data_IF_716970930743
#
_entry.id   IF_716970930743
#
_cell.length_a   1.000
_cell.length_b   1.000
_cell.length_c   1.000
_cell.angle_alpha   90.00
_cell.angle_beta   90.00
_cell.angle_gamma   90.00
#
_symmetry.space_group_name_H-M   'P 1'
#
loop_
_entity.id
_entity.type
_entity.pdbx_description
1 polymer ?
#
# COMPACT_ATOMS: atom_id res chain seq x y z
N UNK A 1 -34.83 -25.67 -38.55
CA UNK A 1 -33.36 -26.28 -38.45
C UNK A 1 -33.04 -26.81 -37.95
N UNK A 2 -33.19 -28.54 -37.79
CA UNK A 2 -32.91 -29.38 -37.10
C UNK A 2 -31.11 -29.53 -37.09
N UNK A 3 -30.93 -29.95 -35.44
CA UNK A 3 -29.74 -30.04 -34.84
C UNK A 3 -28.46 -31.13 -35.80
N UNK A 4 -28.78 -32.11 -36.78
CA UNK A 4 -28.05 -32.34 -37.11
C UNK A 4 -27.91 -31.87 -38.54
N UNK A 5 -28.36 -30.67 -38.82
CA UNK A 5 -27.73 -30.05 -40.25
C UNK A 5 -26.95 -29.18 -40.18
N UNK A 6 -26.59 -28.82 -38.86
CA UNK A 6 -25.74 -28.06 -38.02
C UNK A 6 -23.97 -29.04 -37.48
N UNK A 7 -24.16 -29.96 -37.43
CA UNK A 7 -22.92 -30.96 -37.12
C UNK A 7 -22.46 -31.42 -38.63
N UNK A 8 -23.49 -31.48 -39.50
CA UNK A 8 -23.03 -32.45 -41.04
C UNK A 8 -22.42 -31.26 -41.48
N UNK A 9 -22.84 -29.63 -41.70
CA UNK A 9 -22.47 -28.75 -42.30
C UNK A 9 -20.72 -28.21 -41.60
N UNK A 10 -20.63 -28.81 -40.45
CA UNK A 10 -19.37 -28.60 -39.57
C UNK A 10 -18.32 -29.38 -39.91
N UNK A 11 -18.97 -30.87 -40.16
CA UNK A 11 -18.49 -31.97 -40.74
C UNK A 11 -17.56 -32.64 -41.66
N UNK A 12 -18.39 -31.54 -42.72
CA UNK A 12 -17.99 -31.39 -44.29
C UNK A 12 -17.00 -30.21 -44.34
N UNK A 13 -17.01 -29.02 -43.62
CA UNK A 13 -16.42 -27.84 -43.91
C UNK A 13 -15.47 -28.22 -43.04
N UNK A 14 -14.98 -29.35 -41.89
CA UNK A 14 -13.51 -28.96 -40.96
C UNK A 14 -12.48 -28.68 -41.53
N UNK A 15 -11.69 -28.60 -42.64
CA UNK A 15 -10.98 -28.40 -43.66
C UNK A 15 -10.52 -26.91 -43.80
N UNK A 16 -12.26 -25.87 -43.99
CA UNK A 16 -12.03 -24.80 -44.22
C UNK A 16 -12.17 -24.03 -42.66
N UNK A 17 -12.97 -24.46 -41.96
CA UNK A 17 -12.95 -23.80 -40.31
C UNK A 17 -11.67 -24.08 -39.80
N UNK A 18 -10.97 -25.08 -40.09
CA UNK A 18 -9.41 -25.33 -39.30
C UNK A 18 -8.60 -23.96 -40.00
N UNK A 19 -8.73 -23.75 -41.68
CA UNK A 19 -8.21 -22.56 -42.09
C UNK A 19 -8.69 -21.20 -41.26
N UNK A 20 -9.82 -21.16 -41.39
CA UNK A 20 -10.55 -19.85 -41.09
C UNK A 20 -9.96 -19.43 -39.38
N UNK A 21 -9.82 -20.17 -38.54
CA UNK A 21 -9.17 -20.41 -37.35
C UNK A 21 -7.79 -20.54 -37.32
N UNK A 22 -6.90 -20.44 -38.08
CA UNK A 22 -5.36 -20.12 -37.69
C UNK A 22 -5.12 -18.87 -39.02
N UNK A 23 -6.17 -18.46 -39.65
CA UNK A 23 -6.13 -16.86 -39.89
C UNK A 23 -6.52 -15.81 -39.02
N UNK A 24 -7.55 -16.64 -38.48
CA UNK A 24 -8.15 -15.53 -36.82
C UNK A 24 -6.92 -15.26 -35.63
N UNK A 25 -6.37 -16.31 -35.54
CA UNK A 25 -5.20 -16.95 -34.46
C UNK A 25 -3.92 -16.34 -34.89
N UNK A 26 -3.54 -16.38 -36.33
CA UNK A 26 -1.89 -15.44 -36.90
C UNK A 26 -2.72 -13.96 -36.21
N UNK A 27 -3.76 -13.38 -37.00
CA UNK A 27 -4.41 -11.72 -36.90
C UNK A 27 -4.00 -11.53 -35.66
N UNK A 28 -4.58 -12.11 -34.67
CA UNK A 28 -4.63 -12.09 -33.05
C UNK A 28 -3.55 -11.86 -32.49
N UNK A 29 -2.88 -13.15 -32.98
CA UNK A 29 -1.53 -12.95 -32.18
C UNK A 29 -0.83 -11.18 -33.01
N UNK A 30 -0.86 -11.39 -33.92
CA UNK A 30 -0.20 -10.63 -34.53
C UNK A 30 -0.73 -9.09 -34.08
N UNK A 31 -1.88 -8.95 -34.27
CA UNK A 31 -2.47 -7.77 -33.58
C UNK A 31 -1.97 -7.44 -31.75
N UNK A 32 -1.90 -8.23 -31.45
CA UNK A 32 -1.39 -8.51 -30.41
C UNK A 32 -0.02 -7.51 -29.92
N UNK A 33 0.96 -8.32 -30.56
CA UNK A 33 2.20 -7.94 -30.83
C UNK A 33 2.78 -6.55 -31.53
N UNK A 34 1.60 -6.07 -32.57
CA UNK A 34 1.92 -4.37 -33.36
C UNK A 34 1.42 -3.66 -31.98
N UNK A 35 0.23 -4.33 -31.34
CA UNK A 35 0.05 -3.09 -30.51
C UNK A 35 0.93 -2.53 -29.16
N UNK A 36 1.53 -3.89 -29.10
CA UNK A 36 3.20 -3.53 -27.88
C UNK A 36 3.83 -2.98 -28.54
N UNK A 37 4.38 -3.24 -29.70
CA UNK A 37 5.12 -2.04 -30.82
C UNK A 37 4.78 -0.59 -30.65
N UNK A 38 3.72 -0.08 -30.18
CA UNK A 38 3.40 1.01 -29.88
C UNK A 38 4.02 2.29 -28.84
N UNK A 39 4.91 2.23 -29.18
CA UNK A 39 5.64 3.16 -27.96
C UNK A 39 6.95 3.45 -28.29
N UNK A 40 7.33 3.79 -28.91
CA UNK A 40 8.65 4.58 -29.86
C UNK A 40 8.20 5.54 -30.68
N UNK A 41 7.10 5.70 -31.11
CA UNK A 41 7.19 6.78 -32.44
C UNK A 41 6.38 8.25 -32.31
N UNK A 42 5.53 8.01 -31.29
CA UNK A 42 4.59 8.71 -31.10
C UNK A 42 5.07 10.01 -29.78
N UNK A 43 6.27 9.67 -29.16
CA UNK A 43 6.95 10.67 -28.45
C UNK A 43 7.11 11.66 -29.32
N UNK A 44 6.58 12.03 -30.31
CA UNK A 44 6.96 13.74 -31.04
C UNK A 44 6.24 14.82 -30.11
N UNK A 45 5.86 14.63 -28.67
CA UNK A 45 5.62 15.11 -27.77
C UNK A 45 6.73 15.93 -27.65
N UNK A 46 6.97 16.93 -28.65
CA UNK A 46 8.16 18.29 -27.85
C UNK A 46 7.99 18.44 -26.33
N UNK A 47 9.12 17.75 -25.79
CA UNK A 47 9.00 18.53 -24.60
C UNK A 47 9.90 19.41 -24.56
N UNK A 48 9.66 20.74 -23.65
CA UNK A 48 10.22 21.70 -23.40
C UNK A 48 11.93 22.04 -23.08
N UNK A 49 12.04 20.61 -22.44
CA UNK A 49 13.37 20.00 -21.78
C UNK A 49 14.58 19.79 -22.71
N UNK A 50 13.89 19.72 -24.66
CA UNK A 50 14.71 19.35 -25.28
C UNK A 50 15.06 20.24 -26.16
N UNK A 51 14.47 21.22 -26.47
CA UNK A 51 14.30 22.05 -27.30
C UNK A 51 15.30 24.10 -26.11
N UNK A 52 15.48 23.36 -24.82
CA UNK A 52 16.50 23.84 -24.53
C UNK A 52 18.20 23.94 -25.32
N UNK A 53 18.61 25.50 -25.67
CA UNK A 53 19.44 25.62 -26.65
C UNK A 53 20.66 25.03 -26.24
N UNK A 54 20.99 23.76 -27.05
CA UNK A 54 21.86 22.68 -25.86
C UNK A 54 23.41 23.54 -26.02
N UNK A 55 23.66 23.78 -24.29
CA UNK A 55 24.64 24.15 -23.77
C UNK A 55 26.15 23.33 -24.42
N UNK A 56 26.66 24.18 -25.78
CA UNK A 56 27.62 24.02 -26.73
C UNK A 56 28.88 23.24 -25.15
N UNK A 57 29.18 22.25 -24.88
CA UNK A 57 29.51 21.24 -24.18
C UNK A 57 31.21 21.58 -25.24
N UNK A 58 32.05 21.92 -23.94
CA UNK A 58 33.36 22.12 -24.97
C UNK A 58 33.93 20.54 -25.06
N UNK A 59 34.64 20.37 -25.90
CA UNK A 59 34.77 19.26 -27.19
C UNK A 59 35.99 18.09 -26.85
N UNK A 60 35.43 18.20 -25.00
CA UNK A 60 36.76 17.37 -24.39
C UNK A 60 35.88 16.18 -23.37
N UNK A 61 34.71 15.89 -23.00
CA UNK A 61 34.18 14.63 -22.30
C UNK A 61 34.35 13.70 -22.95
N UNK A 62 34.74 13.04 -23.05
CA UNK A 62 34.78 11.13 -23.18
C UNK A 62 33.38 10.97 -22.41
N UNK A 63 32.04 10.93 -22.62
CA UNK A 63 30.97 10.48 -22.51
C UNK A 63 31.01 8.79 -22.46
N UNK A 64 31.08 7.95 -21.36
CA UNK A 64 30.84 6.75 -21.68
C UNK A 64 30.12 5.98 -22.34
N UNK A 65 29.96 5.70 -23.31
CA UNK A 65 28.76 4.46 -24.21
C UNK A 65 27.73 4.03 -23.35
N UNK A 66 26.89 4.04 -23.23
CA UNK A 66 25.73 3.83 -22.50
C UNK A 66 25.77 1.80 -23.06
N UNK A 67 25.87 1.41 -21.55
CA UNK A 67 25.86 0.05 -21.87
C UNK A 67 24.99 -0.50 -22.15
N UNK A 68 24.97 -1.83 -22.69
CA UNK A 68 23.94 -3.01 -23.06
C UNK A 68 23.10 -2.99 -22.17
N UNK A 69 21.65 -3.66 -21.91
CA UNK A 69 20.76 -3.66 -20.87
C UNK A 69 21.25 -5.51 -20.71
N UNK A 70 22.12 -6.07 -21.50
CA UNK A 70 22.30 -7.10 -20.87
C UNK A 70 23.50 -7.08 -19.70
N UNK A 71 24.55 -6.53 -20.50
CA UNK A 71 25.25 -6.55 -19.28
C UNK A 71 25.38 -5.52 -18.03
N UNK A 72 24.32 -4.88 -17.68
CA UNK A 72 24.18 -4.41 -16.29
C UNK A 72 24.32 -5.44 -15.28
N UNK A 73 23.83 -6.26 -15.00
CA UNK A 73 23.95 -7.40 -14.41
C UNK A 73 25.36 -7.55 -13.32
N UNK A 74 26.26 -7.54 -14.36
CA UNK A 74 27.87 -7.60 -14.49
C UNK A 74 28.66 -6.46 -14.41
N UNK A 75 27.87 -5.40 -14.95
CA UNK A 75 29.05 -4.19 -14.73
C UNK A 75 29.64 -3.67 -13.57
N UNK A 76 30.72 -3.12 -13.93
CA UNK A 76 31.92 -2.63 -12.61
C UNK A 76 31.13 -1.45 -12.57
N UNK A 77 30.59 -0.75 -13.00
CA UNK A 77 29.90 0.71 -12.68
C UNK A 77 28.69 0.56 -11.66
N UNK A 78 28.31 -0.25 -11.31
CA UNK A 78 27.05 -0.64 -10.43
C UNK A 78 27.49 0.06 -9.26
N UNK A 79 26.54 1.24 -9.31
CA UNK A 79 26.76 2.02 -7.99
C UNK A 79 26.38 0.92 -6.64
N UNK A 80 26.95 1.08 -5.70
CA UNK A 80 27.25 0.20 -4.19
C UNK A 80 27.43 -1.41 -4.88
N UNK A 81 28.14 -1.51 -5.79
CA UNK A 81 28.86 -3.10 -5.66
C UNK A 81 29.42 -3.93 -4.91
N UNK A 82 30.32 -3.31 -3.85
CA UNK A 82 30.16 -3.84 -2.71
C UNK A 82 29.66 -3.73 -1.59
N UNK A 83 28.42 -3.21 -1.82
CA UNK A 83 27.33 -3.04 -0.38
C UNK A 83 26.86 -4.36 0.10
N UNK A 84 26.98 -4.98 0.88
CA UNK A 84 26.28 -5.99 1.88
C UNK A 84 25.31 -5.42 2.61
N UNK A 85 23.83 -5.93 2.28
CA UNK A 85 22.58 -5.79 3.55
C UNK A 85 23.05 -6.39 4.80
N UNK A 86 22.95 -5.72 5.65
CA UNK A 86 22.57 -6.42 7.06
C UNK A 86 21.98 -6.36 7.57
N UNK A 87 20.76 -6.60 6.68
CA UNK A 87 19.10 -6.72 7.01
C UNK A 87 19.10 -7.35 8.15
N UNK A 88 19.63 -9.03 7.54
CA UNK A 88 19.07 -10.04 8.83
C UNK A 88 19.76 -9.99 9.81
N UNK A 89 20.57 -8.92 10.33
CA UNK A 89 21.85 -8.86 11.37
C UNK A 89 21.12 -7.85 12.37
N UNK A 90 19.76 -7.35 11.97
CA UNK A 90 19.32 -6.17 12.71
C UNK A 90 18.45 -6.76 13.91
N UNK A 91 18.47 -6.35 14.83
CA UNK A 91 17.50 -6.57 15.69
C UNK A 91 16.01 -6.61 16.22
N UNK A 92 15.74 -7.57 16.12
CA UNK A 92 14.07 -7.81 16.34
C UNK A 92 14.01 -7.72 18.05
N UNK A 93 12.73 -6.95 17.89
CA UNK A 93 12.23 -7.37 19.47
C UNK A 93 11.35 -8.61 19.29
N UNK A 94 11.81 -9.10 20.12
CA UNK A 94 10.71 -10.39 20.61
C UNK A 94 9.49 -10.09 20.64
N UNK A 95 8.15 -10.88 20.70
CA UNK A 95 7.22 -10.55 21.63
C UNK A 95 6.77 -10.85 22.66
N UNK A 96 6.75 -9.91 23.22
CA UNK A 96 6.99 -9.33 24.88
C UNK A 96 5.16 -10.23 25.15
N UNK A 97 5.48 -11.53 25.55
CA UNK A 97 4.21 -11.89 26.27
C UNK A 97 4.22 -11.34 28.13
N UNK A 98 4.71 -10.95 27.98
CA UNK A 98 4.59 -9.85 29.40
C UNK A 98 3.49 -9.06 29.61
N UNK A 99 2.84 -8.92 30.56
CA UNK A 99 2.06 -7.55 31.02
C UNK A 99 2.84 -6.37 30.63
N UNK A 100 1.99 -5.34 30.00
CA UNK A 100 3.34 -4.55 29.80
C UNK A 100 2.14 -3.56 30.35
N UNK A 101 3.20 -2.31 31.19
CA UNK A 101 2.71 -1.47 32.35
C UNK A 101 1.60 -0.39 30.75
N UNK A 102 -0.29 -0.20 30.81
CA UNK A 102 -0.11 0.79 30.38
C UNK A 102 0.86 2.13 30.06
N UNK A 103 0.85 3.03 29.22
CA UNK A 103 1.32 3.88 29.47
C UNK A 103 1.01 5.05 29.79
N UNK A 104 2.06 6.09 30.75
CA UNK A 104 1.21 7.20 31.65
C UNK A 104 0.59 7.91 30.53
N UNK A 105 -0.60 8.75 31.04
CA UNK A 105 -1.17 10.24 30.13
C UNK A 105 -0.49 10.47 29.04
N UNK A 106 0.67 11.33 29.86
CA UNK A 106 1.60 12.49 28.96
C UNK A 106 2.49 11.71 27.73
N UNK A 107 2.87 10.38 28.18
CA UNK A 107 3.42 9.38 27.17
C UNK A 107 2.71 8.83 25.99
N UNK A 108 1.50 8.62 26.52
CA UNK A 108 0.22 8.45 25.41
C UNK A 108 0.10 9.40 24.39
N UNK A 109 -0.34 10.52 24.82
CA UNK A 109 -0.40 11.80 23.97
C UNK A 109 0.62 12.24 22.97
N UNK A 110 1.71 11.98 23.60
CA UNK A 110 2.62 12.03 22.63
C UNK A 110 3.19 10.80 21.57
N UNK A 111 3.34 9.85 21.86
CA UNK A 111 2.33 8.58 20.49
C UNK A 111 1.88 8.80 19.79
N UNK A 112 0.29 9.15 20.58
CA UNK A 112 -0.66 9.80 19.69
C UNK A 112 -0.23 10.61 18.58
N UNK A 113 0.04 11.92 19.07
CA UNK A 113 1.05 13.02 18.14
C UNK A 113 1.70 12.55 17.25
N UNK A 114 2.50 11.67 17.32
CA UNK A 114 3.67 11.37 16.59
C UNK A 114 2.94 10.31 15.71
N UNK A 115 1.66 9.74 15.74
CA UNK A 115 1.46 9.11 14.94
C UNK A 115 -0.07 9.85 13.78
N UNK A 116 -0.49 10.97 15.03
CA UNK A 116 -1.17 12.08 13.80
C UNK A 116 -0.73 12.87 12.76
N UNK A 117 0.76 12.94 13.34
CA UNK A 117 1.73 13.96 12.63
C UNK A 117 2.00 13.29 10.86
N UNK A 118 2.28 12.34 11.07
CA UNK A 118 2.17 11.42 9.57
C UNK A 118 0.77 10.75 8.99
N UNK A 119 -0.36 11.85 9.11
CA UNK A 119 -1.65 11.35 8.62
C UNK A 119 -2.84 12.79 8.46
N UNK A 120 -3.05 12.37 7.39
CA UNK A 120 -3.91 13.85 7.17
C UNK A 120 -5.01 13.73 8.20
N UNK A 121 -5.62 12.41 8.56
CA UNK A 121 -6.83 12.39 9.75
C UNK A 121 -6.46 10.78 10.11
N UNK A 122 -7.59 10.55 11.16
CA UNK A 122 -7.52 9.30 11.81
C UNK A 122 -8.13 8.22 10.84
N UNK A 123 -7.03 7.35 10.25
CA UNK A 123 -7.76 6.84 9.46
C UNK A 123 -7.14 7.09 7.69
N UNK A 124 -6.77 7.67 7.69
CA UNK A 124 -5.91 8.09 6.31
C UNK A 124 -3.97 6.99 6.42
N UNK A 125 -3.96 6.47 5.34
CA UNK A 125 -2.51 5.82 5.42
C UNK A 125 -1.44 7.14 6.08
N UNK A 126 -0.75 6.36 6.78
CA UNK A 126 0.35 7.53 6.74
C UNK A 126 1.36 7.32 6.18
N UNK A 127 2.11 8.75 5.90
CA UNK A 127 2.96 8.84 4.84
C UNK A 127 4.43 8.46 5.47
N UNK A 128 4.94 7.95 4.61
CA UNK A 128 6.62 7.34 4.68
C UNK A 128 7.66 8.34 5.28
N UNK A 129 8.37 7.85 6.33
CA UNK A 129 9.16 8.97 7.03
C UNK A 129 10.53 8.97 7.02
N UNK A 130 10.89 8.17 6.00
CA UNK A 130 12.18 7.84 5.27
C UNK A 130 12.20 7.06 3.47
N UNK A 131 13.19 7.32 3.69
CA UNK A 131 13.65 6.85 2.00
C UNK A 131 13.39 5.42 1.54
N UNK A 132 12.85 5.68 0.08
CA UNK A 132 12.62 4.16 -0.35
C UNK A 132 12.49 3.92 -1.62
N UNK A 133 13.04 2.61 -2.10
CA UNK A 133 12.75 2.10 -3.22
C UNK A 133 11.59 1.79 -3.94
N UNK A 134 11.20 2.47 -4.90
CA UNK A 134 9.67 2.48 -5.63
C UNK A 134 9.61 1.52 -6.64
N UNK A 135 10.92 0.75 -6.97
CA UNK A 135 10.99 -0.10 -7.75
C UNK A 135 10.99 -1.21 -7.69
N UNK A 136 10.85 -1.47 -5.70
CA UNK A 136 11.05 -2.75 -5.36
C UNK A 136 9.64 -3.27 -4.26
N UNK A 137 8.76 -3.71 -4.76
CA UNK A 137 7.25 -3.38 -3.26
C UNK A 137 8.03 -4.61 -2.56
N UNK A 138 8.71 -5.54 -2.53
CA UNK A 138 9.12 -6.24 -1.72
C UNK A 138 10.49 -5.93 -0.50
N UNK A 139 10.84 -4.67 -1.16
CA UNK A 139 12.06 -4.16 0.04
C UNK A 139 10.58 -3.64 1.29
N UNK A 140 9.33 -3.63 1.03
CA UNK A 140 8.47 -2.88 2.37
C UNK A 140 8.38 -3.55 3.10
N UNK A 141 8.03 -5.11 2.89
CA UNK A 141 7.62 -6.09 3.56
C UNK A 141 8.60 -6.53 4.46
N UNK A 142 9.94 -6.68 4.19
CA UNK A 142 10.94 -6.84 4.74
C UNK A 142 10.87 -6.40 6.35
N UNK A 143 10.32 -5.06 6.33
CA UNK A 143 10.30 -4.51 7.80
C UNK A 143 8.75 -4.47 8.06
N UNK A 144 7.90 -3.82 7.40
CA UNK A 144 6.47 -4.07 7.71
C UNK A 144 5.86 -5.13 7.60
N UNK A 145 6.42 -6.68 7.03
CA UNK A 145 5.72 -7.54 7.95
C UNK A 145 4.76 -7.96 9.49
N UNK A 146 4.33 -8.59 9.20
CA UNK A 146 3.40 -8.59 10.76
C UNK A 146 4.20 -9.45 11.65
N UNK A 147 5.52 -10.03 10.98
CA UNK A 147 6.63 -11.08 11.58
C UNK A 147 8.06 -10.61 11.87
N UNK A 148 7.94 -8.93 11.13
CA UNK A 148 9.34 -8.53 10.87
C UNK A 148 9.87 -8.41 12.21
N UNK A 149 9.13 -7.61 13.08
CA UNK A 149 9.34 -7.17 13.82
C UNK A 149 10.90 -6.67 14.46
N UNK A 150 11.25 -6.03 13.61
CA UNK A 150 13.02 -5.29 13.00
C UNK A 150 13.14 -3.98 13.78
N UNK A 151 14.06 -3.62 14.49
CA UNK A 151 14.33 -2.47 15.59
C UNK A 151 15.38 -1.81 14.75
N UNK A 152 14.91 -0.38 14.75
CA UNK A 152 15.78 0.82 13.58
C UNK A 152 15.81 1.79 14.43
N UNK A 153 16.98 2.20 14.94
CA UNK A 153 17.41 3.26 15.97
C UNK A 153 16.75 2.84 17.17
N UNK A 154 16.34 1.87 17.75
CA UNK A 154 15.69 1.26 18.93
C UNK A 154 13.98 2.04 18.81
N UNK A 155 13.31 2.05 17.73
CA UNK A 155 12.32 1.94 17.52
C UNK A 155 11.89 0.75 16.29
N UNK A 156 10.32 -0.04 17.15
CA UNK A 156 9.95 -1.60 16.06
C UNK A 156 9.72 -0.78 14.58
N UNK A 157 9.88 -1.18 14.03
CA UNK A 157 8.95 -0.93 12.44
C UNK A 157 7.15 -0.99 12.78
N UNK A 158 6.55 -0.37 12.38
CA UNK A 158 5.18 -0.68 12.32
C UNK A 158 4.64 -2.01 11.54
N UNK A 159 3.98 -2.92 12.05
CA UNK A 159 3.50 -3.91 11.34
C UNK A 159 2.34 -3.46 10.33
N UNK A 160 2.23 -3.88 9.21
CA UNK A 160 0.81 -3.85 8.25
C UNK A 160 -0.38 -3.60 8.84
N UNK A 161 -1.24 -2.90 9.01
CA UNK A 161 -2.86 -2.93 9.12
C UNK A 161 -3.56 -3.68 8.99
N UNK A 162 -3.50 -3.61 7.71
CA UNK A 162 -4.12 -4.48 6.19
C UNK A 162 -3.45 -5.54 6.06
N UNK A 163 -4.28 -6.09 5.20
CA UNK A 163 -3.45 -7.60 4.33
C UNK A 163 -2.71 -6.96 3.39
N UNK A 164 -1.82 -7.96 3.22
CA UNK A 164 -0.55 -7.74 2.19
C UNK A 164 -1.41 -7.00 0.63
N UNK A 165 -0.69 -6.09 0.62
CA UNK A 165 -0.68 -5.53 -1.25
C UNK A 165 0.69 -5.07 -1.71
N UNK A 166 0.38 -5.45 -2.96
CA UNK A 166 1.63 -5.21 -4.05
C UNK A 166 1.97 -3.64 -4.44
N UNK A 167 0.99 -2.86 -4.10
CA UNK A 167 1.62 -1.43 -4.72
C UNK A 167 1.57 -0.07 -3.37
N UNK A 168 2.18 -0.80 -2.38
CA UNK A 168 1.99 0.36 -1.42
C UNK A 168 2.31 1.68 -1.58
N UNK A 169 2.91 2.30 -1.94
CA UNK A 169 3.23 3.73 -2.71
C UNK A 169 1.46 4.16 -3.23
N UNK A 170 1.22 3.31 -3.87
CA UNK A 170 -0.22 3.62 -4.19
C UNK A 170 -1.41 4.53 -3.01
N UNK A 171 -1.00 4.70 -2.17
CA UNK A 171 -1.64 5.19 -0.46
C UNK A 171 -0.55 5.16 0.54
N UNK A 172 0.37 5.02 0.41
CA UNK A 172 1.83 5.66 1.55
C UNK A 172 2.94 6.63 0.51
N UNK A 173 2.55 7.64 0.47
CA UNK A 173 3.23 8.77 -0.02
C UNK A 173 4.27 8.83 0.79
N UNK A 174 5.80 9.18 0.14
CA UNK A 174 6.81 10.00 1.35
C UNK A 174 6.54 11.53 1.64
N UNK A 175 7.12 11.63 2.80
CA UNK A 175 7.41 12.56 3.72
C UNK A 175 7.45 14.27 3.02
N UNK A 176 8.62 13.35 2.60
CA UNK A 176 9.64 14.37 1.21
C UNK A 176 9.30 14.14 -0.12
N UNK A 177 8.06 13.90 -0.20
CA UNK A 177 7.68 13.83 -1.69
C UNK A 177 9.13 13.76 -2.92
N UNK A 178 8.81 14.80 -3.87
CA UNK A 178 9.89 14.43 -5.03
C UNK A 178 10.78 16.08 -4.13
N UNK A 179 11.21 16.67 -3.07
CA UNK A 179 11.88 17.50 -2.60
C UNK A 179 13.26 16.24 -2.49
N UNK A 180 13.73 14.96 -2.25
CA UNK A 180 14.34 14.91 -2.52
C UNK A 180 15.13 14.39 -3.94
N UNK A 181 14.64 14.54 -5.03
CA UNK A 181 15.07 14.56 -6.20
C UNK A 181 15.43 15.88 -6.80
N UNK A 182 14.48 17.01 -6.01
CA UNK A 182 14.64 18.84 -6.54
C UNK A 182 15.32 18.99 -5.12
N UNK A 183 16.45 19.58 -5.37
CA UNK A 183 17.06 20.32 -4.23
C UNK A 183 16.55 22.09 -4.33
N UNK A 184 15.30 22.21 -4.88
CA UNK A 184 14.93 23.46 -4.91
C UNK A 184 13.74 23.34 -3.87
N UNK A 185 13.93 24.33 -2.69
CA UNK A 185 12.77 24.33 -2.08
C UNK A 185 11.63 24.80 -1.94
N UNK A 186 11.21 24.61 -3.14
CA UNK A 186 9.42 25.20 -3.93
C UNK A 186 8.40 24.13 -4.08
N UNK A 187 8.84 22.90 -3.80
CA UNK A 187 7.32 21.86 -3.53
C UNK A 187 7.15 21.89 -2.03
N UNK A 188 6.25 22.93 -2.03
CA UNK A 188 5.36 23.10 -1.33
C UNK A 188 3.99 23.53 -1.56
N UNK A 189 3.28 23.17 -0.98
CA UNK A 189 1.76 23.68 -1.83
C UNK A 189 1.63 25.24 -1.56
N UNK A 190 1.20 25.52 -2.91
CA UNK A 190 1.31 27.04 -3.19
C UNK A 190 0.35 28.04 -2.65
N UNK A 191 -0.40 27.54 -2.26
CA UNK A 191 -1.54 27.68 -1.01
C UNK A 191 -2.35 27.18 -0.15
N UNK A 192 -2.28 27.67 1.38
CA UNK A 192 -2.87 27.27 2.58
C UNK A 192 -3.76 26.29 2.34
N UNK A 193 -3.70 24.82 3.08
CA UNK A 193 -4.93 23.62 3.46
C UNK A 193 -5.93 24.60 4.62
N UNK A 194 -6.69 24.47 4.37
CA UNK A 194 -7.87 24.61 5.49
C UNK A 194 -8.58 23.31 6.05
N UNK A 195 -8.20 22.41 5.59
CA UNK A 195 -8.58 20.89 5.79
C UNK A 195 -8.41 20.92 7.51
N UNK A 196 -9.22 20.15 8.01
CA UNK A 196 -9.64 19.63 9.04
C UNK A 196 -9.96 18.37 9.55
N UNK A 197 -8.80 17.32 9.40
CA UNK A 197 -8.62 16.00 9.74
C UNK A 197 -9.72 15.57 10.98
N UNK A 198 -10.46 14.35 10.72
CA UNK A 198 -11.10 13.62 12.11
C UNK A 198 -9.83 13.30 13.22
N UNK A 199 -10.27 13.72 14.23
CA UNK A 199 -9.75 13.18 15.39
C UNK A 199 -9.18 11.89 15.91
N UNK A 200 -8.26 11.56 16.39
CA UNK A 200 -8.09 10.15 17.01
C UNK A 200 -9.23 9.73 18.06
N UNK A 201 -10.03 8.39 17.10
CA UNK A 201 -11.30 7.60 17.94
C UNK A 201 -10.80 7.29 19.47
N UNK A 202 -11.72 8.10 20.85
CA UNK A 202 -11.36 7.65 21.90
C UNK A 202 -11.38 6.33 22.43
N UNK A 203 -11.86 6.05 23.75
CA UNK A 203 -12.20 4.80 24.13
C UNK A 203 -13.71 4.39 23.62
N UNK A 204 -14.15 3.04 23.30
CA UNK A 204 -14.89 2.86 22.72
C UNK A 204 -16.03 2.37 23.69
N UNK A 205 -17.34 2.53 23.50
CA UNK A 205 -18.79 2.50 24.30
C UNK A 205 -18.67 1.37 24.67
N UNK A 206 -19.75 1.23 25.81
CA UNK A 206 -20.31 0.07 26.75
C UNK A 206 -21.36 -0.31 26.89
N UNK A 207 -22.16 -1.30 26.67
CA UNK A 207 -23.49 -1.55 26.59
C UNK A 207 -23.96 -1.01 28.53
N UNK A 208 -22.77 -2.13 29.19
CA UNK A 208 -23.01 -1.59 30.35
C UNK A 208 -21.69 -2.41 30.96
N UNK A 209 -21.59 -2.22 32.52
CA UNK A 209 -20.01 -2.24 33.01
C UNK A 209 -19.55 -3.57 32.94
N UNK A 210 -18.85 -4.25 32.21
CA UNK A 210 -17.88 -5.25 32.11
C UNK A 210 -18.42 -6.12 30.79
N UNK A 211 -19.08 -5.17 30.20
CA UNK A 211 -19.58 -5.58 28.33
C UNK A 211 -17.97 -5.20 27.61
N UNK A 212 -17.91 -5.41 26.89
CA UNK A 212 -16.80 -5.22 25.59
C UNK A 212 -16.57 -4.14 25.04
N UNK A 213 -15.62 -3.61 25.09
CA UNK A 213 -16.38 -1.70 24.20
C UNK A 213 -16.50 -2.18 22.74
N UNK A 214 -17.13 -1.32 22.65
CA UNK A 214 -17.00 -1.37 20.91
C UNK A 214 -16.02 -0.97 20.30
N UNK A 215 -15.57 -1.32 19.08
CA UNK A 215 -14.73 -0.45 17.99
C UNK A 215 -14.81 0.74 17.91
N UNK A 216 -14.07 1.96 18.16
CA UNK A 216 -14.76 3.02 18.10
C UNK A 216 -13.68 3.98 16.34
N UNK A 217 -13.34 3.21 16.02
CA UNK A 217 -13.05 3.29 14.41
C UNK A 217 -13.09 2.97 13.87
N UNK A 218 -13.15 2.96 12.40
CA UNK A 218 -13.72 2.01 10.62
C UNK A 218 -12.28 1.09 11.08
N UNK A 219 -12.60 -0.27 10.35
CA UNK A 219 -12.22 -1.57 10.09
C UNK A 219 -11.26 -1.84 8.87
N UNK A 220 -11.89 -1.05 7.84
CA UNK A 220 -11.42 -1.11 6.82
C UNK A 220 -10.04 -0.57 6.53
N UNK A 221 -8.84 -1.51 5.79
CA UNK A 221 -7.65 -1.45 6.02
C UNK A 221 -6.67 -1.27 7.60
N UNK A 222 -7.46 -1.72 8.86
CA UNK A 222 -7.41 -1.68 10.15
C UNK A 222 -7.53 -3.14 10.53
N UNK A 223 -7.47 -4.11 9.56
CA UNK A 223 -8.15 -5.80 9.65
C UNK A 223 -7.03 -6.40 10.68
N UNK A 224 -5.70 -5.61 10.62
CA UNK A 224 -5.08 -6.24 12.05
C UNK A 224 -4.84 -5.82 13.29
N UNK A 225 -5.74 -5.94 14.05
CA UNK A 225 -5.92 -5.08 15.22
C UNK A 225 -4.49 -5.28 15.63
N UNK A 226 -3.57 -5.97 16.10
CA UNK A 226 -2.45 -6.49 16.67
C UNK A 226 -1.70 -5.32 16.09
N UNK A 227 -1.45 -5.02 14.94
CA UNK A 227 -0.88 -3.82 14.72
C UNK A 227 -0.62 -2.21 15.33
N UNK A 228 -1.89 -2.39 16.08
CA UNK A 228 -1.91 -1.36 17.16
C UNK A 228 -1.98 -1.32 18.56
N UNK A 229 -2.67 -2.72 18.35
CA UNK A 229 -3.03 -3.08 19.88
C UNK A 229 -2.50 -4.36 20.73
N UNK A 230 -1.68 -4.97 20.00
CA UNK A 230 -0.47 -5.71 20.08
C UNK A 230 0.38 -5.34 21.43
N UNK A 231 0.90 -6.43 21.84
CA UNK A 231 2.47 -6.36 22.79
C UNK A 231 3.27 -5.48 22.81
N UNK A 232 3.60 -4.50 23.76
CA UNK A 232 4.69 -3.43 23.57
C UNK A 232 3.80 -2.22 22.68
N UNK A 233 2.64 -2.17 22.07
CA UNK A 233 2.25 -1.17 21.46
C UNK A 233 1.63 0.03 22.26
N UNK A 234 1.77 1.41 21.92
CA UNK A 234 1.56 2.59 22.90
C UNK A 234 -0.25 2.20 23.15
N UNK A 235 -0.65 1.75 22.46
CA UNK A 235 -2.38 1.84 22.45
C UNK A 235 -3.13 -0.15 22.77
N UNK A 236 -1.55 -0.49 23.01
CA UNK A 236 -2.05 -1.87 23.53
C UNK A 236 -3.23 -2.39 24.19
N UNK A 237 -4.22 -3.33 23.69
CA UNK A 237 -5.35 -3.57 24.89
C UNK A 237 -4.70 -4.39 25.68
N UNK A 238 -4.95 -3.59 26.77
CA UNK A 238 -5.03 -4.75 27.68
C UNK A 238 -6.28 -5.58 28.44
N UNK A 239 -6.47 -6.70 27.90
CA UNK A 239 -7.59 -7.35 27.80
C UNK A 239 -6.79 -8.65 28.84
N UNK A 240 -8.07 -9.29 29.89
CA UNK A 240 -7.45 -10.08 30.62
C UNK A 240 -7.51 -11.73 29.78
N UNK A 241 -7.51 -11.40 28.41
CA UNK A 241 -7.08 -12.60 27.59
C UNK A 241 -6.66 -12.18 26.09
N UNK A 242 -5.28 -12.06 26.56
CA UNK A 242 -4.03 -11.53 25.12
C UNK A 242 -4.58 -12.57 23.63
N UNK A 243 -4.59 -13.72 24.51
CA UNK A 243 -4.73 -14.85 23.24
C UNK A 243 -5.63 -15.28 22.53
N UNK A 244 -6.73 -14.42 22.84
CA UNK A 244 -7.91 -14.35 21.73
C UNK A 244 -7.61 -13.71 20.05
N UNK A 245 -7.65 -14.93 19.41
CA UNK A 245 -7.54 -14.29 17.68
C UNK A 245 -8.18 -13.51 17.09
N UNK A 246 -9.59 -14.06 17.46
CA UNK A 246 -10.79 -13.12 16.53
C UNK A 246 -11.23 -11.95 17.22
N UNK A 247 -11.22 -10.82 18.05
CA UNK A 247 -11.14 -9.97 18.73
C UNK A 247 -12.77 -9.09 18.27
N UNK A 248 -13.28 -9.14 16.73
CA UNK A 248 -14.72 -8.98 16.53
C UNK A 248 -15.57 -9.84 16.72
N UNK A 249 -15.63 -10.72 17.48
CA UNK A 249 -16.29 -11.98 18.15
C UNK A 249 -16.76 -11.59 19.39
N UNK A 250 -16.28 -10.01 20.18
CA UNK A 250 -16.60 -9.63 21.45
C UNK A 250 -16.80 -8.16 20.98
N UNK A 251 -15.98 -7.31 20.20
CA UNK A 251 -15.85 -5.97 20.10
C UNK A 251 -16.38 -5.24 18.38
N UNK A 252 -18.17 -5.38 18.80
CA UNK A 252 -18.60 -5.20 17.63
C UNK A 252 -18.09 -3.65 17.37
N UNK A 253 -18.35 -3.51 16.14
CA UNK A 253 -18.01 -2.01 15.66
C UNK A 253 -18.84 -0.77 15.79
N UNK A 254 -18.69 0.32 16.36
CA UNK A 254 -19.59 1.16 16.94
C UNK A 254 -20.22 1.56 15.67
N UNK A 255 -21.54 1.74 16.30
CA UNK A 255 -22.73 1.76 14.80
C UNK A 255 -22.38 2.71 14.04
N UNK A 256 -21.93 3.86 14.88
CA UNK A 256 -21.36 4.96 13.81
C UNK A 256 -20.71 4.95 12.48
N UNK A 257 -20.06 3.50 12.99
CA UNK A 257 -19.18 2.98 11.07
C UNK A 257 -19.66 1.70 10.66
N UNK A 258 -20.81 0.83 11.01
CA UNK A 258 -21.96 0.08 10.42
C UNK A 258 -22.36 0.81 9.28
N UNK A 259 -21.48 0.53 7.96
CA UNK A 259 -22.41 0.37 6.63
C UNK A 259 -22.75 -0.35 6.56
N UNK A 260 -23.37 -1.24 7.14
CA UNK A 260 -24.40 -2.10 6.65
C UNK A 260 -25.83 -1.34 6.32
N UNK A 261 -26.10 -1.69 5.14
CA UNK A 261 -27.85 -1.17 4.72
C UNK A 261 -28.58 -1.51 6.00
N UNK A 262 -28.88 -0.43 6.94
CA UNK A 262 -30.21 -0.42 7.63
C UNK A 262 -31.41 -0.22 7.04
N UNK A 263 -31.80 -1.57 6.60
CA UNK A 263 -32.90 -1.35 5.84
C UNK A 263 -33.34 -0.74 6.52
N UNK A 264 -33.86 0.06 6.08
CA UNK A 264 -35.30 0.83 7.56
C UNK A 264 -36.68 0.14 7.90
N UNK A 265 -36.10 -1.24 8.66
CA UNK A 265 -37.59 -2.13 9.07
C UNK A 265 -38.71 -0.86 9.10
N UNK A 266 -39.65 -0.78 8.33
CA UNK A 266 -40.98 0.08 9.01
C UNK A 266 -41.20 -0.18 10.31
N UNK A 267 -41.63 0.70 11.04
CA UNK A 267 -41.22 0.88 12.51
C UNK A 267 -42.88 -0.09 13.14
N UNK A 268 -41.99 -1.23 13.78
CA UNK A 268 -42.90 -2.21 14.01
C UNK A 268 -44.22 -1.63 14.83
N UNK A 269 -44.90 -2.37 14.52
CA UNK A 269 -46.55 -2.14 14.82
C UNK A 269 -47.12 -1.64 16.71
N UNK A 270 -45.80 -1.66 17.17
CA UNK A 270 -45.65 -1.85 18.83
C UNK A 270 -45.17 -0.45 19.34
N UNK A 271 -44.06 -0.01 18.08
CA UNK A 271 -43.25 1.17 18.04
C UNK A 271 -44.17 3.01 17.37
N UNK A 272 -45.18 2.41 16.97
CA UNK A 272 -46.47 3.50 16.66
C UNK A 272 -47.29 3.74 17.92
N UNK A 273 -46.92 4.07 18.91
CA UNK A 273 -47.76 5.01 19.73
C UNK A 273 -47.90 6.77 19.86
#
# INVERSE_FOLDING_TARGET
MESKDIESYFASHRSVLAVVLIIVGIASVSGFFMGMRQSTNDDQWRSPWLDAEEASLEEQEVFPVAPSYADIPTAEWKANKDWRNALADLPRQPMQLVEQKPLEIEERRDVLSDRSSRRAYDGAPPMIPHAINYQDVNSCTVCHDQDANILIAGRRSPAMSHQFMANCTQCHAPMEGLAMLQHSGTVGLVVDNQFIGASHSGAGSRAFPGAPPTVPHRIAMRQNCMSCHGPGMPDAITVSHPMRMNCLQCHAQDASYDNREMIAEPLAPWEKK
#
